data_IF_993686353947
#
_entry.id   IF_993686353947
#
_cell.length_a   1.000
_cell.length_b   1.000
_cell.length_c   1.000
_cell.angle_alpha   90.00
_cell.angle_beta   90.00
_cell.angle_gamma   90.00
#
_symmetry.space_group_name_H-M   'P 1'
#
loop_
_entity.id
_entity.type
_entity.pdbx_description
1 polymer ?
#
# COMPACT_ATOMS: atom_id res chain seq x y z
N UNK A 1 11.10 13.87 -17.69
CA UNK A 1 10.47 13.22 -18.49
C UNK A 1 8.87 12.99 -16.84
N UNK A 2 8.03 13.19 -17.42
CA UNK A 2 7.26 12.97 -16.20
C UNK A 2 6.65 11.55 -15.98
N UNK A 3 7.41 11.14 -14.86
CA UNK A 3 7.25 9.36 -15.14
C UNK A 3 5.81 9.11 -14.39
N UNK A 4 4.95 9.11 -14.94
CA UNK A 4 3.45 8.99 -14.20
C UNK A 4 3.28 7.76 -13.82
N UNK A 5 2.20 7.12 -13.20
CA UNK A 5 1.60 5.95 -12.61
C UNK A 5 1.52 5.06 -13.65
N UNK A 6 1.32 5.18 -14.86
CA UNK A 6 1.66 3.88 -15.72
C UNK A 6 2.91 3.86 -16.32
N UNK A 7 3.93 4.41 -15.63
CA UNK A 7 5.12 4.22 -16.23
C UNK A 7 5.88 3.25 -14.79
N UNK A 8 5.37 2.88 -13.88
CA UNK A 8 5.35 1.99 -12.79
C UNK A 8 4.57 0.61 -13.94
N UNK A 9 3.90 0.39 -14.95
CA UNK A 9 3.05 -0.54 -14.73
C UNK A 9 3.56 -1.63 -16.27
N UNK A 10 4.18 -2.52 -16.11
CA UNK A 10 4.63 -3.30 -17.41
C UNK A 10 4.11 -3.25 -18.66
N UNK A 11 4.33 -2.99 -19.62
CA UNK A 11 4.06 -3.27 -20.82
C UNK A 11 3.77 -4.63 -21.33
N UNK A 12 2.22 -4.77 -22.04
CA UNK A 12 1.55 -5.93 -22.33
C UNK A 12 1.35 -6.90 -21.22
N UNK A 13 1.03 -6.81 -19.87
CA UNK A 13 0.79 -7.29 -18.85
C UNK A 13 -0.21 -6.60 -18.05
N UNK A 14 -1.28 -7.45 -17.68
CA UNK A 14 -2.40 -6.75 -16.98
C UNK A 14 -2.15 -6.54 -15.75
N UNK A 15 -3.50 -5.56 -15.63
CA UNK A 15 -3.13 -4.49 -14.08
C UNK A 15 -4.23 -4.93 -13.41
N UNK A 16 -4.15 -5.45 -12.24
CA UNK A 16 -5.75 -5.86 -10.65
C UNK A 16 -5.30 -5.21 -9.85
N UNK A 17 -6.37 -4.58 -9.73
CA UNK A 17 -6.98 -3.90 -8.32
C UNK A 17 -6.92 -4.91 -7.23
N UNK A 18 -5.71 -4.68 -6.31
CA UNK A 18 -5.59 -5.72 -5.42
C UNK A 18 -7.08 -5.44 -4.44
N UNK A 19 -7.17 -6.65 -3.67
CA UNK A 19 -8.25 -6.33 -2.48
C UNK A 19 -7.72 -5.40 -1.30
N UNK A 20 -8.29 -4.10 -0.81
CA UNK A 20 -7.38 -3.95 0.02
C UNK A 20 -8.39 -3.22 1.22
N UNK A 21 -7.77 -3.55 2.40
CA UNK A 21 -8.86 -3.09 3.45
C UNK A 21 -7.92 -2.20 4.00
N UNK A 22 -8.32 -1.02 4.34
CA UNK A 22 -7.71 0.45 5.34
C UNK A 22 -8.56 0.18 6.34
N UNK A 23 -7.82 0.11 7.48
CA UNK A 23 -8.35 0.30 8.72
C UNK A 23 -7.84 1.34 9.38
N UNK A 24 -8.41 3.11 10.23
CA UNK A 24 -8.37 3.64 11.24
C UNK A 24 -8.35 3.71 12.37
N UNK A 25 -6.93 4.08 12.89
CA UNK A 25 -7.06 3.85 14.42
C UNK A 25 -6.82 5.22 15.34
N UNK A 26 -6.83 5.48 16.41
CA UNK A 26 -6.50 6.63 16.87
C UNK A 26 -4.95 7.39 16.59
N UNK A 27 -4.05 6.45 16.48
CA UNK A 27 -3.11 6.93 15.81
C UNK A 27 -2.28 6.10 14.48
N UNK A 28 -2.78 5.32 13.83
CA UNK A 28 -2.62 4.68 12.73
C UNK A 28 -3.43 5.02 11.87
N UNK A 29 -2.94 4.46 10.75
CA UNK A 29 -3.73 4.32 9.49
C UNK A 29 -3.20 2.76 9.26
N UNK A 30 -3.71 1.66 8.80
CA UNK A 30 -3.62 0.57 8.54
C UNK A 30 -3.92 -0.20 7.16
N UNK A 31 -3.39 -0.49 6.30
CA UNK A 31 -3.37 -0.46 4.95
C UNK A 31 -3.15 -2.51 4.32
N UNK A 32 -3.90 -2.87 4.25
CA UNK A 32 -3.56 -4.53 4.08
C UNK A 32 -3.58 -4.72 2.80
N UNK A 33 -2.94 -5.31 1.84
CA UNK A 33 -3.50 -5.59 0.32
C UNK A 33 -2.89 -7.02 0.22
N UNK A 34 -3.92 -7.62 -0.42
CA UNK A 34 -3.83 -8.82 -0.83
C UNK A 34 -3.27 -8.86 -2.07
N UNK A 35 -1.98 -9.33 -2.03
CA UNK A 35 -1.53 -9.55 -3.34
C UNK A 35 -0.72 -11.18 -3.71
N UNK A 36 -1.39 -11.83 -4.42
CA UNK A 36 -0.64 -13.41 -4.36
C UNK A 36 0.18 -13.15 -5.07
N UNK A 37 1.58 -13.95 -4.77
CA UNK A 37 2.66 -14.21 -5.99
C UNK A 37 3.55 -13.09 -5.51
N UNK A 38 3.42 -11.87 -4.88
CA UNK A 38 4.28 -10.61 -4.37
C UNK A 38 5.09 -10.87 -3.27
N UNK A 39 6.31 -10.73 -3.45
CA UNK A 39 7.01 -10.36 -2.31
C UNK A 39 7.75 -9.38 -2.30
N UNK A 40 8.90 -9.08 -1.03
CA UNK A 40 9.30 -7.73 -0.73
C UNK A 40 10.37 -6.88 -1.93
N UNK A 41 10.56 -8.20 -2.50
CA UNK A 41 11.49 -7.65 -3.52
C UNK A 41 10.79 -7.18 -5.26
N UNK A 42 9.68 -7.38 -5.10
CA UNK A 42 8.23 -7.23 -6.04
C UNK A 42 7.59 -5.97 -5.87
N UNK A 43 7.05 -5.42 -4.48
CA UNK A 43 6.50 -4.72 -4.28
C UNK A 43 7.11 -3.36 -4.64
N UNK A 44 6.52 -2.19 -4.71
CA UNK A 44 7.05 -0.53 -4.79
C UNK A 44 5.84 0.02 -4.16
N UNK A 45 6.28 0.98 -3.01
CA UNK A 45 4.76 1.53 -2.50
C UNK A 45 5.28 2.68 -2.06
N UNK A 46 4.84 3.98 -2.91
CA UNK A 46 5.43 5.34 -2.47
C UNK A 46 3.86 6.35 -1.95
N UNK A 47 4.14 7.61 -1.53
CA UNK A 47 3.57 8.22 -0.61
C UNK A 47 3.96 9.77 -1.33
N UNK A 48 3.34 10.13 -2.34
CA UNK A 48 3.91 11.29 -2.66
C UNK A 48 2.45 12.68 -2.45
N UNK A 49 2.69 13.23 -1.46
CA UNK A 49 1.67 14.38 -1.30
C UNK A 49 0.85 13.33 -0.61
N UNK A 50 -0.32 13.74 -0.77
CA UNK A 50 -1.47 12.69 -0.25
C UNK A 50 -1.73 11.30 -0.75
N UNK A 51 -0.82 11.14 -2.37
CA UNK A 51 -1.19 9.68 -2.49
C UNK A 51 -0.57 8.90 -2.31
N UNK A 52 -1.05 7.73 -2.14
CA UNK A 52 -0.62 6.18 -1.66
C UNK A 52 -0.93 5.13 -2.88
N UNK A 53 0.19 4.74 -3.21
CA UNK A 53 0.40 3.94 -4.60
C UNK A 53 1.21 2.68 -4.03
N UNK A 54 0.59 1.81 -4.35
CA UNK A 54 0.66 0.78 -4.13
C UNK A 54 1.15 -0.10 -5.60
N UNK A 55 1.83 -1.17 -5.66
CA UNK A 55 2.32 -1.74 -7.33
C UNK A 55 2.90 -2.61 -6.53
N UNK A 56 2.95 -4.07 -7.37
CA UNK A 56 2.63 -5.54 -7.07
C UNK A 56 3.29 -6.16 -8.25
N UNK A 57 5.06 -6.84 -8.62
CA UNK A 57 4.63 -7.23 -9.60
C UNK A 57 4.86 -8.96 -9.47
N UNK A 58 4.34 -9.43 -10.39
CA UNK A 58 4.63 -11.50 -10.08
C UNK A 58 5.84 -11.52 -11.19
N UNK A 59 6.20 -12.37 -10.35
CA UNK A 59 7.67 -13.09 -11.68
C UNK A 59 7.16 -14.23 -11.69
N UNK A 60 6.79 -14.30 -12.88
CA UNK A 60 6.55 -15.88 -13.59
C UNK A 60 7.41 -16.94 -13.33
N UNK A 61 8.39 -16.00 -13.99
CA UNK A 61 9.84 -17.34 -13.93
C UNK A 61 10.61 -17.98 -12.66
N UNK A 62 10.21 -17.40 -11.70
CA UNK A 62 10.10 -17.70 -10.26
C UNK A 62 9.26 -18.34 -9.42
N UNK A 63 7.65 -18.12 -10.19
CA UNK A 63 6.58 -19.09 -9.41
C UNK A 63 5.77 -20.21 -10.17
N UNK A 64 6.50 -21.28 -10.33
CA UNK A 64 5.86 -22.05 -11.66
C UNK A 64 3.97 -22.09 -11.16
N UNK A 65 3.98 -22.53 -9.78
CA UNK A 65 2.50 -22.61 -9.43
C UNK A 65 2.18 -21.89 -9.42
N UNK A 66 2.67 -20.05 -9.42
CA UNK A 66 1.58 -19.02 -9.72
C UNK A 66 1.34 -19.50 -11.05
N UNK A 67 2.26 -19.74 -11.91
CA UNK A 67 1.89 -19.33 -13.16
C UNK A 67 1.00 -20.00 -13.66
N UNK A 68 0.80 -21.43 -13.00
CA UNK A 68 -0.46 -22.33 -13.75
C UNK A 68 -1.60 -21.69 -13.20
N UNK A 69 -1.62 -21.47 -11.51
CA UNK A 69 -2.67 -20.86 -11.35
C UNK A 69 -3.81 -19.41 -12.02
N UNK A 70 -2.21 -18.59 -12.37
CA UNK A 70 -3.34 -17.21 -13.21
C UNK A 70 -3.01 -17.76 -14.79
N UNK A 71 -2.37 -19.15 -15.38
CA UNK A 71 -2.80 -18.80 -16.73
C UNK A 71 -4.43 -19.01 -17.00
N UNK A 72 -5.42 -18.77 -16.33
CA UNK A 72 -6.84 -19.14 -16.63
C UNK A 72 -7.60 -17.40 -16.71
N UNK A 73 -6.13 -16.79 -15.67
CA UNK A 73 -6.97 -15.57 -15.54
C UNK A 73 -5.98 -14.46 -15.90
N UNK A 74 -5.04 -15.18 -16.62
CA UNK A 74 -4.03 -14.08 -17.11
C UNK A 74 -3.18 -13.58 -15.49
N UNK A 75 -1.50 -13.81 -16.21
CA UNK A 75 -0.77 -13.07 -15.23
C UNK A 75 -0.68 -11.41 -15.18
N UNK A 76 -0.56 -11.27 -14.24
CA UNK A 76 -0.38 -9.39 -14.30
C UNK A 76 0.40 -8.92 -12.85
N UNK A 77 0.54 -7.78 -13.19
CA UNK A 77 0.48 -6.74 -11.52
C UNK A 77 -0.41 -6.64 -11.11
N UNK A 78 -0.33 -6.16 -9.82
CA UNK A 78 -1.59 -5.20 -8.69
C UNK A 78 -0.56 -3.80 -8.87
N UNK A 79 -2.15 -2.86 -9.00
CA UNK A 79 -1.90 -1.52 -8.86
C UNK A 79 -2.97 -1.19 -7.92
N UNK A 80 -2.79 -0.42 -7.11
CA UNK A 80 -3.86 0.44 -6.09
C UNK A 80 -3.08 2.20 -6.02
N UNK A 81 -4.05 2.65 -5.75
CA UNK A 81 -3.56 4.28 -5.43
C UNK A 81 -5.03 4.92 -4.34
N UNK A 82 -4.48 5.58 -3.48
CA UNK A 82 -5.40 6.10 -2.70
C UNK A 82 -5.45 7.02 -2.00
N UNK A 83 -6.00 8.40 -1.68
CA UNK A 83 -6.00 9.21 -1.17
C UNK A 83 -5.72 9.29 0.01
N UNK A 84 -4.94 9.65 0.89
CA UNK A 84 -4.51 9.69 2.22
C UNK A 84 -4.77 11.58 2.90
N UNK A 85 -5.93 11.42 3.60
CA UNK A 85 -6.41 12.66 3.97
C UNK A 85 -5.65 13.27 5.13
N UNK A 86 -5.04 12.64 5.94
CA UNK A 86 -4.95 12.84 7.44
C UNK A 86 -3.18 12.98 7.25
N UNK A 87 -2.76 13.45 7.78
CA UNK A 87 -1.17 13.57 7.96
C UNK A 87 -0.67 12.41 8.55
N UNK A 88 0.63 12.22 7.87
CA UNK A 88 1.50 10.74 7.83
C UNK A 88 2.89 11.15 8.39
N UNK A 89 3.79 10.46 9.50
CA UNK A 89 4.85 10.73 9.76
C UNK A 89 5.39 9.58 9.28
N UNK A 90 5.80 10.55 7.88
CA UNK A 90 6.75 10.23 6.42
C UNK A 90 7.59 9.13 7.09
N UNK A 91 8.21 9.63 7.86
CA UNK A 91 9.81 9.15 8.79
C UNK A 91 9.43 7.79 9.43
N UNK A 92 7.84 7.38 9.42
CA UNK A 92 8.36 5.77 10.54
C UNK A 92 7.08 5.32 10.00
N UNK A 93 6.69 5.46 8.17
CA UNK A 93 6.23 4.15 7.74
C UNK A 93 6.69 2.93 7.86
N UNK A 94 5.66 1.98 8.36
CA UNK A 94 6.58 0.08 8.12
C UNK A 94 5.68 -0.32 7.20
N UNK A 95 6.34 -1.08 6.18
CA UNK A 95 5.71 -1.80 4.95
C UNK A 95 6.52 -3.41 5.83
N UNK A 96 5.25 -4.78 5.21
CA UNK A 96 6.04 -6.32 5.74
C UNK A 96 4.70 -6.80 4.54
N UNK A 97 5.69 -7.42 4.04
CA UNK A 97 5.01 -8.82 3.15
C UNK A 97 5.23 -9.82 3.46
N UNK A 98 4.36 -10.66 3.41
CA UNK A 98 4.34 -12.22 4.21
C UNK A 98 3.43 -12.83 3.36
N UNK A 99 3.57 -13.91 2.80
CA UNK A 99 2.15 -14.82 2.01
C UNK A 99 1.78 -13.60 0.91
N UNK A 100 1.81 -13.01 0.20
CA UNK A 100 1.55 -12.46 -0.76
C UNK A 100 0.69 -11.12 -0.13
N UNK A 101 0.66 -11.08 1.11
CA UNK A 101 -0.10 -10.12 1.71
C UNK A 101 0.43 -8.94 2.17
N UNK A 102 0.58 -7.64 1.69
CA UNK A 102 1.30 -6.48 1.88
C UNK A 102 0.86 -5.54 3.24
N UNK A 103 1.35 -5.06 4.57
CA UNK A 103 0.87 -4.73 5.56
C UNK A 103 1.86 -3.60 5.35
N UNK A 104 0.82 -2.49 5.64
CA UNK A 104 1.42 -0.88 5.81
C UNK A 104 1.06 -0.19 6.96
N UNK A 105 1.75 0.40 7.73
CA UNK A 105 1.55 0.82 9.12
C UNK A 105 2.20 2.26 8.85
N UNK A 106 0.78 3.46 8.47
CA UNK A 106 1.00 4.72 8.47
C UNK A 106 0.55 5.39 9.75
N UNK A 107 2.14 6.28 10.59
CA UNK A 107 1.45 6.92 12.22
C UNK A 107 0.88 7.90 11.06
N UNK A 108 -0.08 8.18 12.31
CA UNK A 108 -0.51 9.68 12.29
C UNK A 108 0.34 11.03 12.46
N UNK A 109 1.04 11.68 12.11
CA UNK A 109 1.72 13.24 12.21
C UNK A 109 1.57 13.57 14.02
N UNK A 110 1.92 13.83 14.66
CA UNK A 110 1.81 14.02 16.26
C UNK A 110 0.82 14.87 16.44
N UNK A 111 0.59 16.45 15.63
CA UNK A 111 -0.11 17.23 15.54
C UNK A 111 -1.72 16.48 15.25
N UNK A 112 -2.03 15.69 14.67
CA UNK A 112 -3.68 15.18 14.74
C UNK A 112 -3.48 14.26 15.36
N UNK A 113 -3.07 13.51 16.42
CA UNK A 113 -3.41 12.87 17.71
C UNK A 113 -4.38 13.11 18.22
N UNK A 114 -5.23 12.81 18.69
CA UNK A 114 -6.48 12.83 19.66
C UNK A 114 -5.26 13.80 21.17
N UNK A 115 -5.84 15.02 21.26
CA UNK A 115 -4.97 15.10 22.96
C UNK A 115 -6.19 15.38 24.13
N UNK A 116 -6.17 15.08 24.97
CA UNK A 116 -6.58 15.74 25.91
C UNK A 116 -6.75 17.15 26.47
N UNK A 117 -7.48 17.68 26.61
CA UNK A 117 -7.38 19.19 26.75
C UNK A 117 -7.67 19.48 28.58
N UNK A 118 -6.45 19.79 29.02
CA UNK A 118 -7.26 19.99 30.65
C UNK A 118 -7.85 21.21 30.45
N UNK A 119 -9.01 20.88 31.56
CA UNK A 119 -9.61 22.05 31.55
C UNK A 119 -9.88 22.77 33.01
N UNK A 120 -9.12 24.20 33.08
CA UNK A 120 -9.51 24.15 34.32
C UNK A 120 -11.08 25.65 35.12
N UNK A 121 -10.94 25.93 36.08
CA UNK A 121 -12.15 26.76 36.16
C UNK A 121 -11.41 27.92 36.29
N UNK A 122 -12.21 29.13 36.23
CA UNK A 122 -12.09 30.34 35.86
C UNK A 122 -12.39 30.85 37.11
N UNK A 123 -11.51 31.66 37.27
CA UNK A 123 -11.89 32.52 38.76
C UNK A 123 -12.85 33.80 39.06
#
# INVERSE_FOLDING_TARGET
MAETVKDITRKNVKTYAPAVDILETANNILVIADMPGVDERSVDVTLEKNLLTIHGMIDSTTHDDLELAFSEYGVGDYQRAFSITDEIDRSNIKATVKDGVLKLVLPKAERIKTRKIEVTSEA
#
